data_IF_504086075251
#
_entry.id   IF_504086075251
#
_cell.length_a   1.000
_cell.length_b   1.000
_cell.length_c   1.000
_cell.angle_alpha   90.00
_cell.angle_beta   90.00
_cell.angle_gamma   90.00
#
_symmetry.space_group_name_H-M   'P 1'
#
loop_
_entity.id
_entity.type
_entity.pdbx_description
1 polymer ?
#
# COMPACT_ATOMS: atom_id res chain seq x y z
N UNK A 1 17.51 -20.36 0.87
CA UNK A 1 16.73 -20.71 2.42
C UNK A 1 15.31 -21.72 1.95
N UNK A 2 15.15 -22.37 2.81
CA UNK A 2 13.76 -23.78 2.38
C UNK A 2 12.22 -23.32 3.03
N UNK A 3 11.34 -23.51 2.37
CA UNK A 3 10.08 -22.91 2.49
C UNK A 3 9.75 -23.36 3.68
N UNK A 4 9.64 -22.40 5.11
CA UNK A 4 9.26 -23.07 6.57
C UNK A 4 7.35 -23.51 7.00
N UNK A 5 7.06 -23.35 6.22
CA UNK A 5 5.53 -24.50 5.87
C UNK A 5 6.19 -25.62 5.61
N UNK A 6 6.98 -26.56 4.31
CA UNK A 6 7.43 -27.60 4.44
C UNK A 6 8.04 -28.30 5.57
N UNK A 7 9.03 -27.33 6.07
CA UNK A 7 9.97 -27.90 7.53
C UNK A 7 9.20 -27.83 8.29
N UNK A 8 7.35 -27.14 8.51
CA UNK A 8 6.84 -27.46 9.68
C UNK A 8 6.12 -28.60 9.71
N UNK A 9 5.46 -29.23 8.28
CA UNK A 9 5.12 -30.54 8.09
C UNK A 9 5.78 -31.80 7.89
N UNK A 10 7.37 -31.72 8.63
CA UNK A 10 8.69 -32.60 8.52
C UNK A 10 8.07 -33.47 10.23
N UNK A 11 8.12 -34.40 11.06
CA UNK A 11 7.98 -35.31 11.93
C UNK A 11 9.24 -34.84 12.63
N UNK A 12 8.88 -33.66 14.02
CA UNK A 12 10.02 -33.52 14.56
C UNK A 12 10.75 -34.30 15.43
N UNK A 13 11.76 -33.76 15.85
CA UNK A 13 12.38 -33.99 16.85
C UNK A 13 12.49 -33.53 18.30
N UNK A 14 12.32 -33.81 19.15
CA UNK A 14 12.48 -33.33 20.42
C UNK A 14 13.30 -31.75 21.13
N UNK A 15 14.55 -31.72 20.09
CA UNK A 15 15.88 -30.97 20.25
C UNK A 15 16.47 -30.37 19.21
N UNK A 16 16.65 -28.80 19.28
CA UNK A 16 17.10 -28.28 17.99
C UNK A 16 18.30 -28.81 17.67
N UNK A 17 19.03 -29.58 18.01
CA UNK A 17 20.14 -30.60 17.56
C UNK A 17 20.09 -31.54 16.90
N UNK A 18 18.89 -32.31 16.91
CA UNK A 18 18.67 -33.37 15.98
C UNK A 18 17.59 -32.62 14.81
N UNK A 19 16.97 -31.70 15.12
CA UNK A 19 16.06 -31.18 14.22
C UNK A 19 17.30 -30.32 12.79
N UNK A 20 18.12 -29.68 13.66
CA UNK A 20 19.08 -29.23 12.62
C UNK A 20 19.71 -30.25 11.53
N UNK A 21 19.94 -31.33 12.19
CA UNK A 21 20.91 -32.77 11.99
C UNK A 21 19.30 -33.53 10.69
N UNK A 22 18.28 -33.56 11.00
CA UNK A 22 17.60 -33.96 10.19
C UNK A 22 16.81 -32.98 9.49
N UNK A 23 16.70 -31.82 9.32
CA UNK A 23 16.79 -30.78 8.30
C UNK A 23 17.67 -31.23 7.12
N UNK A 24 18.94 -30.84 7.87
CA UNK A 24 20.23 -30.86 7.01
C UNK A 24 20.57 -32.35 6.14
N UNK A 25 19.71 -33.40 6.33
CA UNK A 25 19.54 -34.95 6.08
C UNK A 25 18.82 -34.77 5.05
N UNK A 26 17.07 -33.97 4.99
CA UNK A 26 16.33 -33.79 4.08
C UNK A 26 16.92 -32.73 3.20
N UNK A 27 17.77 -31.89 3.25
CA UNK A 27 18.11 -30.93 2.49
C UNK A 27 19.25 -31.40 1.11
N UNK A 28 19.92 -32.47 1.79
CA UNK A 28 21.42 -33.64 1.07
C UNK A 28 20.22 -34.25 0.02
N UNK A 29 19.09 -35.07 0.59
CA UNK A 29 18.21 -36.11 0.37
C UNK A 29 17.66 -35.41 -0.46
N UNK A 30 17.58 -33.88 -1.12
CA UNK A 30 16.45 -32.93 -2.42
C UNK A 30 15.53 -33.15 -2.31
N UNK A 31 14.80 -33.06 -0.58
CA UNK A 31 13.33 -33.45 -0.24
C UNK A 31 12.46 -32.12 0.11
N UNK A 32 13.36 -31.52 0.41
CA UNK A 32 13.38 -29.76 0.49
C UNK A 32 13.07 -29.03 -0.49
N UNK A 33 12.22 -28.59 -0.92
CA UNK A 33 11.88 -27.44 -1.79
C UNK A 33 12.56 -26.48 -1.39
N UNK A 34 13.62 -25.34 -1.97
CA UNK A 34 13.95 -23.66 -1.66
C UNK A 34 12.67 -23.02 -1.97
N UNK A 35 12.47 -22.14 -0.87
CA UNK A 35 11.62 -20.86 -1.00
C UNK A 35 12.00 -20.06 -2.17
N UNK A 36 10.90 -19.57 -3.12
CA UNK A 36 11.38 -18.62 -4.30
C UNK A 36 11.90 -17.52 -3.90
N UNK A 37 13.34 -17.41 -4.21
CA UNK A 37 14.01 -15.75 -4.42
C UNK A 37 14.04 -15.39 -5.36
N UNK A 38 13.48 -13.79 -5.47
CA UNK A 38 13.12 -12.99 -6.59
C UNK A 38 14.89 -12.54 -6.95
N UNK A 39 14.98 -12.41 -8.61
CA UNK A 39 16.43 -11.94 -8.65
C UNK A 39 16.11 -10.65 -8.17
N UNK A 40 17.76 -10.07 -7.93
CA UNK A 40 18.01 -8.43 -7.34
C UNK A 40 17.48 -7.72 -7.65
N UNK A 41 17.19 -7.67 -9.06
CA UNK A 41 16.23 -6.35 -9.82
C UNK A 41 14.77 -6.40 -8.98
N UNK A 42 14.15 -7.57 -9.22
CA UNK A 42 12.90 -7.76 -8.35
C UNK A 42 12.72 -7.75 -6.95
N UNK A 43 13.53 -7.65 -6.16
CA UNK A 43 13.97 -7.39 -5.03
C UNK A 43 14.15 -6.06 -4.60
N UNK A 44 14.95 -5.49 -5.26
CA UNK A 44 15.35 -3.67 -5.02
C UNK A 44 13.50 -3.20 -5.50
N UNK A 45 13.03 -3.34 -6.45
CA UNK A 45 11.34 -2.70 -6.80
C UNK A 45 10.80 -3.23 -5.80
N UNK A 46 10.52 -4.36 -5.48
CA UNK A 46 9.63 -4.49 -3.90
C UNK A 46 10.25 -3.79 -3.22
N UNK A 47 10.98 -3.53 -2.80
CA UNK A 47 11.53 -2.62 -1.68
C UNK A 47 11.10 -1.80 -1.59
N UNK A 48 11.15 -0.90 -2.65
CA UNK A 48 10.95 0.34 -3.20
C UNK A 48 9.26 0.56 -2.75
N UNK A 49 8.57 -0.48 -3.55
CA UNK A 49 7.15 -0.32 -3.72
C UNK A 49 6.62 -0.52 -2.30
N UNK A 50 7.18 -1.94 -1.44
CA UNK A 50 6.80 -1.30 0.16
C UNK A 50 6.87 -0.37 0.79
N UNK A 51 8.19 0.42 0.45
CA UNK A 51 8.74 1.85 0.95
C UNK A 51 7.74 2.82 1.22
N UNK A 52 7.59 2.72 -0.62
CA UNK A 52 6.11 4.02 -0.94
C UNK A 52 5.05 3.97 0.02
N UNK A 53 4.66 2.34 -0.03
CA UNK A 53 3.28 1.93 0.88
C UNK A 53 3.29 2.27 2.24
N UNK A 54 4.55 2.44 3.08
CA UNK A 54 4.45 2.86 3.94
C UNK A 54 4.46 4.43 4.69
N UNK A 55 5.33 5.33 3.33
CA UNK A 55 5.17 6.53 3.49
C UNK A 55 4.03 7.22 2.77
N UNK A 56 3.19 6.53 2.21
CA UNK A 56 1.86 7.14 1.84
C UNK A 56 0.88 6.75 2.96
N UNK A 57 0.86 5.73 3.95
CA UNK A 57 0.62 5.79 5.28
C UNK A 57 0.68 6.73 6.10
N UNK A 58 2.29 6.88 6.24
CA UNK A 58 2.66 8.38 6.93
C UNK A 58 1.88 9.21 6.54
N UNK A 59 1.47 9.51 5.52
CA UNK A 59 1.30 10.80 4.54
C UNK A 59 -0.37 10.86 5.26
N UNK A 60 -0.27 9.90 4.80
CA UNK A 60 -2.45 9.54 5.17
C UNK A 60 -2.51 10.05 6.87
N UNK A 61 -1.87 9.73 7.89
CA UNK A 61 -2.15 9.52 9.00
C UNK A 61 -1.73 11.49 9.34
N UNK A 62 -0.90 11.83 8.85
CA UNK A 62 -0.46 13.45 9.08
C UNK A 62 -1.81 14.18 8.22
N UNK A 63 -2.26 13.72 7.27
CA UNK A 63 -3.54 14.29 6.93
C UNK A 63 -4.65 14.09 7.80
N UNK A 64 -4.79 13.41 8.59
CA UNK A 64 -5.63 12.79 9.21
C UNK A 64 -5.49 13.84 11.15
N UNK A 65 -4.27 14.14 10.92
CA UNK A 65 -3.81 14.93 12.35
C UNK A 65 -4.11 16.47 11.94
N UNK A 66 -4.47 16.72 10.48
CA UNK A 66 -4.67 18.21 10.35
C UNK A 66 -6.10 18.41 10.21
N UNK A 67 -6.70 17.22 9.90
CA UNK A 67 -8.35 17.23 10.30
C UNK A 67 -8.52 17.10 10.88
N UNK A 68 -8.09 16.54 12.20
CA UNK A 68 -8.72 17.02 13.84
C UNK A 68 -8.21 17.88 14.57
N UNK A 69 -7.08 18.79 13.65
CA UNK A 69 -6.73 19.98 14.20
C UNK A 69 -7.88 21.03 14.19
N UNK A 70 -8.25 20.79 13.07
CA UNK A 70 -9.60 21.84 12.10
C UNK A 70 -10.40 21.60 13.11
N UNK A 71 -10.74 20.16 13.40
CA UNK A 71 -12.31 19.85 13.94
C UNK A 71 -12.23 20.27 15.07
N UNK A 72 -11.22 20.37 16.37
CA UNK A 72 -10.13 20.87 17.41
C UNK A 72 -10.90 22.19 17.36
N UNK A 73 -10.83 23.03 16.64
CA UNK A 73 -11.12 24.84 16.08
C UNK A 73 -12.19 25.10 15.66
N UNK A 74 -13.40 23.62 15.78
CA UNK A 74 -14.80 23.78 15.41
C UNK A 74 -14.77 23.95 13.49
N UNK A 75 -13.67 23.87 13.12
CA UNK A 75 -13.72 24.28 11.61
C UNK A 75 -14.03 22.33 10.51
N UNK A 76 -15.44 22.24 10.03
CA UNK A 76 -15.68 21.25 9.01
C UNK A 76 -15.26 21.06 7.82
N UNK A 77 -14.50 21.51 7.56
CA UNK A 77 -14.53 21.40 5.67
C UNK A 77 -14.54 20.26 5.29
N UNK A 78 -14.35 19.07 5.69
CA UNK A 78 -14.55 17.75 5.21
C UNK A 78 -15.89 17.55 5.08
N UNK A 79 -16.99 18.11 5.70
CA UNK A 79 -18.69 18.00 5.74
C UNK A 79 -18.70 18.59 3.80
N UNK A 80 -17.96 19.58 3.56
CA UNK A 80 -18.46 20.39 2.30
C UNK A 80 -17.21 19.88 1.03
N UNK A 81 -16.22 19.69 1.53
CA UNK A 81 -15.66 19.53 0.81
C UNK A 81 -14.64 18.28 0.60
N UNK A 82 -15.21 17.42 -0.79
CA UNK A 82 -14.50 16.27 -0.89
C UNK A 82 -13.08 16.46 -0.81
N UNK A 83 -12.82 16.68 -1.06
CA UNK A 83 -11.09 16.96 -1.09
C UNK A 83 -10.27 17.89 -0.38
N UNK A 84 -10.61 17.71 0.86
CA UNK A 84 -10.18 18.91 1.80
C UNK A 84 -8.56 19.74 1.84
N UNK A 85 -7.86 18.16 1.05
CA UNK A 85 -6.20 18.62 0.79
C UNK A 85 -5.91 18.66 -1.07
N UNK A 86 -7.23 19.51 -1.43
CA UNK A 86 -6.89 19.68 -2.84
C UNK A 86 -6.64 20.62 -3.16
N UNK A 87 -6.44 21.58 -3.91
CA UNK A 87 -6.09 23.11 -4.35
C UNK A 87 -6.84 24.38 -3.31
N UNK A 88 -8.25 24.02 -3.71
CA UNK A 88 -8.89 25.20 -2.83
C UNK A 88 -8.47 24.59 -1.53
N UNK A 89 -8.83 23.37 -1.05
CA UNK A 89 -8.80 23.15 0.65
C UNK A 89 -7.39 23.58 1.20
N UNK A 90 -6.22 23.58 0.41
CA UNK A 90 -4.92 23.91 0.52
C UNK A 90 -4.74 25.70 0.73
N UNK A 91 -5.39 26.15 -0.39
CA UNK A 91 -5.28 27.46 -0.05
C UNK A 91 -5.71 27.94 0.91
N UNK A 92 -7.38 27.87 1.51
CA UNK A 92 -7.93 27.74 2.84
C UNK A 92 -7.04 27.47 4.17
N UNK A 93 -6.37 26.59 3.82
CA UNK A 93 -5.49 25.82 5.14
C UNK A 93 -4.27 26.99 4.75
N UNK A 94 -3.93 26.88 4.15
CA UNK A 94 -2.59 28.25 4.03
C UNK A 94 -2.79 29.74 4.37
N UNK A 95 -3.82 29.97 4.54
CA UNK A 95 -4.63 31.15 4.97
C UNK A 95 -4.72 31.56 6.15
N UNK A 96 -5.14 30.30 6.65
CA UNK A 96 -5.16 29.88 8.39
C UNK A 96 -4.42 30.23 8.64
N UNK A 97 -3.40 29.36 8.53
CA UNK A 97 -1.69 28.91 8.87
C UNK A 97 -1.19 30.11 8.75
N UNK A 98 -1.75 31.45 7.84
CA UNK A 98 -1.16 33.04 7.65
C UNK A 98 -1.47 33.48 8.38
N UNK A 99 -2.75 33.48 9.30
CA UNK A 99 -3.61 34.07 10.73
C UNK A 99 -5.13 34.75 9.79
N UNK A 100 -4.83 34.44 8.87
CA UNK A 100 -6.59 34.59 8.38
C UNK A 100 -7.69 33.94 8.83
N UNK A 101 -8.45 34.37 9.61
CA UNK A 101 -9.88 34.19 10.02
C UNK A 101 -11.25 34.25 9.77
N UNK A 102 -11.15 35.64 8.81
CA UNK A 102 -12.70 35.36 8.32
C UNK A 102 -13.00 34.21 7.13
N UNK A 103 -14.31 33.79 7.39
CA UNK A 103 -15.36 32.98 6.75
C UNK A 103 -15.09 33.15 5.67
N UNK A 104 -15.67 34.32 5.08
CA UNK A 104 -16.20 35.48 3.84
C UNK A 104 -14.49 35.46 2.79
N UNK A 105 -13.80 36.02 3.78
CA UNK A 105 -12.52 35.57 3.05
C UNK A 105 -11.84 34.46 2.64
N UNK A 106 -11.72 33.23 3.19
CA UNK A 106 -11.66 32.08 3.34
C UNK A 106 -12.58 31.26 2.36
N UNK A 107 -13.77 31.55 2.00
CA UNK A 107 -14.54 31.10 1.18
C UNK A 107 -14.25 31.32 -0.05
N UNK A 108 -13.80 32.81 -0.17
CA UNK A 108 -13.13 33.18 -1.63
C UNK A 108 -12.96 32.47 -1.92
N UNK A 109 -11.46 32.02 -1.56
CA UNK A 109 -10.63 30.98 -1.78
C UNK A 109 -11.18 29.97 -2.49
N UNK A 110 -12.58 29.15 -2.79
CA UNK A 110 -12.83 27.89 -3.60
C UNK A 110 -12.77 28.29 -5.11
N UNK A 111 -12.52 27.53 -5.58
CA UNK A 111 -12.36 27.26 -7.13
C UNK A 111 -13.15 26.24 -7.87
N UNK A 112 -13.78 26.32 -9.11
CA UNK A 112 -14.27 25.39 -9.76
C UNK A 112 -15.70 24.87 -9.24
N UNK A 113 -16.62 24.06 -8.56
CA UNK A 113 -17.78 23.87 -8.62
C UNK A 113 -17.94 24.22 -6.98
N UNK A 114 -16.63 23.93 -6.24
CA UNK A 114 -17.02 24.34 -4.86
C UNK A 114 -17.29 26.20 -4.67
N UNK A 115 -17.01 26.66 -5.37
CA UNK A 115 -18.11 28.45 -5.43
C UNK A 115 -19.47 28.30 -5.54
N UNK A 116 -19.80 27.44 -5.91
CA UNK A 116 -21.37 26.74 -5.61
C UNK A 116 -21.57 26.97 -4.38
N UNK A 117 -20.50 26.29 -3.55
CA UNK A 117 -21.03 25.81 -2.14
C UNK A 117 -20.63 27.10 -1.00
N UNK A 118 -20.04 28.25 -1.66
CA UNK A 118 -19.66 29.52 -1.12
C UNK A 118 -20.64 29.32 0.72
N UNK A 119 -21.80 29.82 0.87
CA UNK A 119 -22.90 29.37 2.01
C UNK A 119 -22.21 28.43 2.96
N UNK A 120 -22.31 27.02 2.73
CA UNK A 120 -21.46 26.23 3.26
C UNK A 120 -20.60 26.32 3.79
N UNK A 121 -19.23 26.70 3.03
CA UNK A 121 -18.12 27.20 3.16
C UNK A 121 -18.19 27.69 3.81
N UNK A 122 -18.47 29.15 4.34
CA UNK A 122 -18.63 30.05 5.42
C UNK A 122 -19.19 29.51 6.91
N UNK A 123 -20.19 28.73 6.70
CA UNK A 123 -20.49 27.70 8.07
C UNK A 123 -19.80 26.93 8.37
N UNK A 124 -19.08 25.97 7.65
CA UNK A 124 -17.98 25.20 7.96
C UNK A 124 -16.63 25.67 8.36
N UNK A 125 -16.48 26.79 7.88
CA UNK A 125 -15.15 28.06 8.06
C UNK A 125 -15.08 28.28 9.43
N UNK A 126 -16.39 28.54 10.07
CA UNK A 126 -16.85 29.02 11.51
C UNK A 126 -16.30 28.62 12.34
N UNK A 127 -14.96 28.78 13.09
CA UNK A 127 -14.17 28.55 14.09
C UNK A 127 -13.28 29.32 14.62
N UNK A 128 -12.43 28.91 15.42
CA UNK A 128 -12.34 29.53 16.68
C UNK A 128 -10.62 28.82 16.39
N UNK A 129 -9.63 29.75 16.03
CA UNK A 129 -8.52 29.11 16.00
C UNK A 129 -7.18 30.53 16.58
N UNK A 130 -6.64 29.45 17.59
CA UNK A 130 -5.34 30.37 18.58
C UNK A 130 -4.17 29.77 18.04
N UNK A 131 -3.64 30.45 18.42
CA UNK A 131 -1.64 30.44 17.53
C UNK A 131 -1.38 29.55 17.66
N UNK A 132 -1.62 28.12 19.15
CA UNK A 132 -1.30 27.29 19.31
C UNK A 132 -1.99 26.23 17.98
N UNK A 133 -2.98 26.21 17.62
CA UNK A 133 -3.98 25.45 16.24
C UNK A 133 -2.97 25.69 15.39
N UNK A 134 -2.43 27.21 15.00
CA UNK A 134 -1.67 27.40 13.61
C UNK A 134 -0.64 27.30 13.71
N UNK A 135 0.02 26.95 14.94
CA UNK A 135 1.77 25.69 14.86
C UNK A 135 1.14 25.05 14.55
N UNK A 136 0.48 23.94 15.17
CA UNK A 136 0.17 22.88 14.92
C UNK A 136 -0.41 22.15 13.22
N UNK A 137 -1.03 23.45 12.84
CA UNK A 137 -1.43 23.29 11.32
C UNK A 137 -0.01 22.98 10.38
N UNK A 138 0.87 24.31 10.90
CA UNK A 138 1.87 24.18 10.43
C UNK A 138 3.26 23.66 9.71
N UNK A 139 3.14 22.86 11.29
CA UNK A 139 3.48 21.67 11.19
C UNK A 139 3.59 20.48 10.49
N UNK A 140 2.46 19.97 11.24
CA UNK A 140 1.87 18.81 9.79
C UNK A 140 2.04 18.91 8.36
N UNK A 141 1.07 20.67 7.84
CA UNK A 141 1.86 20.77 6.56
C UNK A 141 3.54 20.46 6.19
N UNK A 142 4.19 20.87 6.79
CA UNK A 142 5.34 20.62 6.16
C UNK A 142 5.93 18.65 6.86
N UNK A 143 5.43 18.76 7.51
CA UNK A 143 5.99 17.06 7.22
C UNK A 143 4.68 16.63 5.74
N UNK A 144 3.87 16.76 5.79
CA UNK A 144 2.88 16.29 4.46
C UNK A 144 3.73 16.53 3.64
N UNK A 145 4.34 17.81 2.79
CA UNK A 145 4.96 18.58 1.98
C UNK A 145 6.38 17.69 1.91
N UNK A 146 7.03 17.22 2.64
CA UNK A 146 7.72 16.65 2.72
C UNK A 146 7.66 14.87 2.14
N UNK A 147 6.97 14.36 2.97
CA UNK A 147 6.30 13.19 2.68
C UNK A 147 5.75 13.18 1.31
N UNK A 148 5.15 14.27 0.34
CA UNK A 148 4.86 14.07 -1.03
C UNK A 148 5.99 14.08 -1.75
N UNK A 149 7.14 15.06 -1.22
CA UNK A 149 8.75 15.07 -2.01
C UNK A 149 9.20 13.87 -1.84
N UNK A 150 9.42 13.39 -0.48
CA UNK A 150 9.50 12.23 -1.26
C UNK A 150 9.15 10.74 -1.73
N UNK A 151 7.93 11.16 -1.67
CA UNK A 151 6.63 9.75 -2.77
C UNK A 151 7.25 10.40 -3.95
N UNK A 152 7.33 11.75 -4.41
CA UNK A 152 8.15 12.01 -6.46
C UNK A 152 9.55 10.92 -6.39
N UNK A 153 10.55 11.20 -5.05
CA UNK A 153 11.60 9.99 -5.01
C UNK A 153 11.98 8.66 -5.60
N UNK A 154 10.99 7.96 -4.58
CA UNK A 154 10.05 7.12 -4.93
C UNK A 154 10.15 6.72 -6.04
N UNK A 155 8.90 7.63 -6.63
CA UNK A 155 8.35 7.52 -7.72
C UNK A 155 8.84 7.33 -8.96
N UNK A 156 9.80 8.44 -9.39
CA UNK A 156 10.72 8.54 -10.15
C UNK A 156 12.12 7.19 -10.24
N UNK A 157 12.20 6.87 -8.92
CA UNK A 157 12.97 5.68 -8.85
C UNK A 157 12.41 4.37 -9.22
N UNK A 158 11.11 4.29 -9.03
CA UNK A 158 10.31 3.13 -9.47
C UNK A 158 10.05 3.02 -10.80
N UNK A 159 10.17 4.14 -11.32
CA UNK A 159 9.84 4.42 -13.14
C UNK A 159 11.16 4.10 -13.83
N UNK A 160 11.99 4.25 -12.83
CA UNK A 160 13.30 3.65 -13.63
C UNK A 160 13.40 2.28 -13.93
N UNK A 161 12.74 1.66 -13.00
CA UNK A 161 12.83 -0.03 -13.32
C UNK A 161 12.20 -0.25 -14.26
N UNK A 162 10.51 0.45 -14.17
CA UNK A 162 9.49 0.31 -15.05
C UNK A 162 10.12 0.46 -16.81
N UNK A 163 10.96 1.21 -16.96
CA UNK A 163 11.58 1.18 -18.08
C UNK A 163 11.81 -0.05 -18.97
N UNK A 164 12.29 -1.20 -17.92
CA UNK A 164 12.38 -2.46 -18.85
C UNK A 164 11.50 -3.51 -18.61
N UNK A 165 10.54 -2.97 -18.32
CA UNK A 165 8.99 -3.97 -17.83
C UNK A 165 8.30 -2.97 -18.53
N UNK A 166 8.17 -2.07 -19.40
CA UNK A 166 7.18 -1.37 -19.88
C UNK A 166 6.00 -2.31 -20.68
N UNK A 167 6.56 -3.35 -21.58
CA UNK A 167 5.82 -3.94 -22.13
C UNK A 167 4.53 -5.17 -21.01
N UNK A 168 5.72 -5.72 -20.23
CA UNK A 168 4.79 -6.79 -19.29
C UNK A 168 3.92 -5.87 -18.55
N UNK A 169 3.76 -3.90 -18.14
CA UNK A 169 3.51 -3.51 -17.45
C UNK A 169 1.77 -2.88 -18.37
N UNK A 170 1.89 -2.72 -19.42
CA UNK A 170 1.12 -2.53 -20.47
C UNK A 170 0.18 -4.29 -20.69
N UNK A 171 1.08 -4.87 -20.57
CA UNK A 171 0.12 -6.43 -20.83
C UNK A 171 -0.52 -6.74 -19.52
N UNK A 172 -0.28 -6.46 -18.80
CA UNK A 172 -0.86 -6.01 -17.30
C UNK A 172 -1.99 -5.48 -17.31
N UNK A 173 -1.91 -4.26 -18.11
CA UNK A 173 -3.08 -3.22 -17.82
C UNK A 173 -4.27 -3.84 -18.68
N UNK A 174 -4.34 -4.79 -19.50
CA UNK A 174 -5.35 -5.81 -20.14
C UNK A 174 -6.19 -6.14 -19.67
N UNK A 175 -6.11 -6.40 -18.25
CA UNK A 175 -6.69 -7.07 -17.14
C UNK A 175 -7.52 -5.79 -16.47
N UNK A 176 -8.77 -5.89 -17.02
CA UNK A 176 -9.61 -4.96 -16.15
C UNK A 176 -9.70 -4.59 -14.72
N UNK A 177 -9.46 -3.21 -14.26
CA UNK A 177 -8.85 -3.08 -13.05
C UNK A 177 -7.64 -3.06 -12.67
N UNK A 178 -6.95 -3.52 -13.25
CA UNK A 178 -5.07 -3.45 -13.50
C UNK A 178 -4.67 -2.16 -13.71
N UNK A 179 -4.18 -1.05 -13.25
CA UNK A 179 -3.43 0.14 -13.40
C UNK A 179 -2.19 0.16 -13.14
N UNK A 180 -1.77 1.07 -13.84
CA UNK A 180 -0.14 0.88 -13.63
C UNK A 180 0.30 0.38 -12.31
N UNK A 181 -0.31 1.36 -11.33
CA UNK A 181 0.16 1.01 -9.73
C UNK A 181 0.12 -0.12 -9.45
N UNK A 182 -1.00 -1.12 -9.28
CA UNK A 182 -1.57 -2.13 -9.16
C UNK A 182 -0.54 -3.55 -10.26
N UNK A 183 -0.29 -3.04 -11.58
CA UNK A 183 0.99 -3.65 -12.56
C UNK A 183 2.25 -3.55 -11.38
N UNK A 184 2.88 -2.24 -11.22
CA UNK A 184 3.59 -2.44 -10.28
C UNK A 184 3.76 -3.18 -9.40
N UNK A 185 2.88 -3.27 -8.45
CA UNK A 185 2.72 -3.99 -7.97
C UNK A 185 2.93 -5.32 -7.51
N UNK A 186 2.37 -5.93 -8.50
CA UNK A 186 2.26 -6.95 -9.27
C UNK A 186 4.02 -7.83 -9.39
N UNK A 187 4.39 -7.10 -10.17
CA UNK A 187 5.78 -7.22 -10.76
C UNK A 187 6.72 -7.22 -9.79
N UNK A 188 6.24 -6.10 -8.76
CA UNK A 188 7.79 -6.63 -7.63
C UNK A 188 7.32 -7.66 -6.66
N UNK A 189 6.62 -7.99 -6.86
CA UNK A 189 6.27 -9.39 -5.66
C UNK A 189 6.65 -10.71 -6.79
N UNK A 190 6.10 -10.39 -8.04
CA UNK A 190 6.32 -12.23 -8.81
C UNK A 190 7.26 -11.90 -9.67
N UNK A 191 7.96 -10.63 -10.00
CA UNK A 191 8.96 -10.65 -11.23
C UNK A 191 7.98 -10.67 -12.73
N UNK A 192 8.86 -11.37 -13.64
CA UNK A 192 8.53 -11.46 -14.86
C UNK A 192 9.01 -12.83 -15.37
N UNK A 193 9.45 -13.73 -14.64
CA UNK A 193 10.16 -15.36 -15.14
C UNK A 193 8.56 -15.95 -14.63
N UNK A 194 8.15 -16.53 -15.36
CA UNK A 194 6.86 -17.52 -15.10
C UNK A 194 7.34 -18.85 -14.38
N UNK A 195 8.36 -19.30 -14.76
CA UNK A 195 9.27 -20.61 -14.89
C UNK A 195 9.19 -20.99 -13.50
N UNK A 196 9.43 -19.90 -12.00
CA UNK A 196 9.34 -19.59 -10.97
C UNK A 196 8.44 -20.43 -10.85
N UNK A 197 7.25 -20.25 -10.90
CA UNK A 197 5.32 -21.11 -10.72
C UNK A 197 5.48 -22.08 -11.78
N UNK A 198 5.22 -23.52 -11.45
CA UNK A 198 4.85 -24.29 -12.50
C UNK A 198 3.73 -24.07 -13.15
N UNK A 199 2.86 -23.58 -12.45
CA UNK A 199 0.92 -23.36 -12.90
C UNK A 199 0.77 -22.10 -12.08
N UNK A 200 -0.74 -22.09 -12.82
CA UNK A 200 -1.19 -20.54 -11.69
C UNK A 200 -2.01 -20.78 -10.11
N UNK A 201 -1.96 -22.36 -9.80
CA UNK A 201 -2.53 -22.44 -8.82
C UNK A 201 -1.23 -22.18 -7.97
N UNK A 202 0.17 -22.31 -8.41
CA UNK A 202 1.19 -22.54 -7.36
C UNK A 202 1.58 -21.05 -7.22
N UNK A 203 1.16 -20.43 -7.98
CA UNK A 203 1.21 -18.70 -7.65
C UNK A 203 0.02 -18.23 -6.55
N UNK A 204 -1.13 -18.51 -7.02
CA UNK A 204 -2.33 -18.42 -6.12
C UNK A 204 -1.93 -18.99 -4.69
N UNK A 205 -1.30 -19.98 -4.69
CA UNK A 205 -0.84 -20.52 -3.44
C UNK A 205 0.17 -19.38 -2.84
N UNK A 206 1.26 -19.38 -3.50
CA UNK A 206 1.99 -18.50 -3.20
C UNK A 206 1.95 -17.22 -2.26
N UNK A 207 0.57 -16.74 -3.25
CA UNK A 207 -0.11 -15.44 -2.86
C UNK A 207 -0.79 -15.36 -1.83
N UNK A 208 -1.54 -16.71 -1.13
CA UNK A 208 -2.37 -16.88 0.04
C UNK A 208 -3.57 -16.78 -0.37
N UNK A 209 -3.92 -16.64 -1.62
CA UNK A 209 -5.17 -16.23 -2.18
C UNK A 209 -6.10 -18.18 -2.07
N UNK A 210 -5.26 -18.94 -2.04
CA UNK A 210 -5.87 -20.36 -1.80
C UNK A 210 -5.85 -20.85 -0.06
N UNK A 211 -7.67 -21.12 -0.06
CA UNK A 211 -7.74 -21.72 0.98
C UNK A 211 -6.92 -22.69 1.50
N UNK A 212 -6.14 -22.35 2.36
CA UNK A 212 -5.19 -23.57 2.96
C UNK A 212 -6.19 -24.91 3.87
N UNK A 213 -5.90 -25.48 3.99
CA UNK A 213 -6.25 -27.07 4.57
C UNK A 213 -5.22 -26.87 6.16
N UNK A 214 -5.79 -26.24 6.88
CA UNK A 214 -4.77 -25.84 8.01
C UNK A 214 -6.06 -26.68 9.22
N UNK A 215 -6.18 -27.64 9.12
CA UNK A 215 -6.24 -28.66 10.39
C UNK A 215 -5.54 -29.12 11.10
N UNK A 216 -5.92 -29.06 12.42
CA UNK A 216 -4.71 -29.97 13.31
C UNK A 216 -5.47 -30.47 14.81
N UNK A 217 -5.75 -31.74 14.86
CA UNK A 217 -6.68 -32.61 15.49
C UNK A 217 -7.96 -32.22 15.32
N UNK A 218 -8.95 -32.37 14.22
CA UNK A 218 -10.17 -32.33 13.95
C UNK A 218 -10.64 -30.65 13.91
N UNK A 219 -9.24 -29.54 14.08
CA UNK A 219 -10.22 -28.17 14.29
C UNK A 219 -9.57 -27.40 13.42
N UNK A 220 -9.88 -26.72 12.26
CA UNK A 220 -10.04 -26.13 11.67
C UNK A 220 -9.44 -24.54 12.21
N UNK A 221 -7.98 -24.25 11.96
CA UNK A 221 -7.63 -22.89 12.35
C UNK A 221 -7.57 -22.16 11.04
N UNK A 222 -8.46 -20.84 11.44
CA UNK A 222 -8.52 -19.65 10.39
C UNK A 222 -6.94 -19.29 10.68
N UNK A 223 -6.63 -19.00 9.51
CA UNK A 223 -5.20 -17.79 9.47
C UNK A 223 -5.85 -16.33 9.08
N UNK A 224 -5.49 -15.39 9.69
CA UNK A 224 -4.90 -14.04 8.98
C UNK A 224 -4.02 -14.28 8.40
N UNK A 225 -3.92 -13.46 7.20
CA UNK A 225 -3.15 -13.31 5.64
C UNK A 225 -1.83 -12.85 6.65
N UNK A 226 -0.81 -13.77 6.40
CA UNK A 226 0.55 -13.73 6.80
C UNK A 226 1.14 -12.86 5.87
N UNK A 227 0.64 -12.50 4.98
CA UNK A 227 0.76 -10.53 4.20
C UNK A 227 0.42 -9.47 5.07
N UNK A 228 0.79 -9.16 6.04
CA UNK A 228 0.47 -7.44 6.69
C UNK A 228 0.34 -6.64 5.00
N UNK A 229 -0.47 -6.45 4.48
CA UNK A 229 -0.51 -5.41 3.18
C UNK A 229 -0.34 -6.37 2.13
N UNK A 230 -0.69 -7.47 1.79
CA UNK A 230 -1.01 -8.16 0.45
C UNK A 230 -1.48 -7.39 -0.41
N UNK A 231 -0.37 -6.90 -1.62
CA UNK A 231 -0.65 -5.99 -3.24
C UNK A 231 -1.82 -6.63 -4.02
N UNK A 232 -1.74 -8.08 -4.08
CA UNK A 232 -2.44 -8.79 -4.79
C UNK A 232 -3.92 -9.69 -3.94
N UNK A 233 -4.07 -8.64 -2.89
CA UNK A 233 -6.06 -8.65 -2.72
C UNK A 233 -6.04 -7.35 -2.63
N UNK A 234 -6.37 -6.47 -3.52
CA UNK A 234 -7.89 -5.13 -3.99
C UNK A 234 -8.97 -6.44 -3.71
N UNK A 235 -9.74 -6.07 -3.35
CA UNK A 235 -11.40 -6.36 -2.91
C UNK A 235 -12.20 -6.95 -3.59
N UNK A 236 -11.28 -7.16 -4.99
CA UNK A 236 -12.24 -8.28 -5.94
C UNK A 236 -11.36 -9.42 -6.65
N UNK A 237 -10.35 -9.53 -6.00
CA UNK A 237 -9.22 -10.22 -6.59
C UNK A 237 -9.66 -12.10 -6.50
N UNK A 238 -10.46 -12.50 -7.11
CA UNK A 238 -10.87 -14.13 -7.10
C UNK A 238 -9.38 -14.72 -7.80
N UNK A 239 -9.03 -16.45 -7.48
CA UNK A 239 -8.30 -17.16 -7.90
C UNK A 239 -8.51 -16.62 -9.46
N UNK A 240 -9.18 -16.58 -9.87
CA UNK A 240 -9.80 -16.59 -11.62
C UNK A 240 -8.45 -15.20 -12.31
N UNK A 241 -8.35 -13.73 -11.62
CA UNK A 241 -7.72 -12.94 -11.93
C UNK A 241 -6.03 -13.02 -12.18
N UNK A 242 -5.64 -14.04 -11.35
CA UNK A 242 -3.93 -14.77 -11.36
C UNK A 242 -3.79 -15.82 -12.48
N UNK A 243 -4.94 -16.23 -12.73
CA UNK A 243 -4.56 -17.51 -14.35
C UNK A 243 -4.36 -16.55 -15.41
N UNK A 244 -4.62 -14.93 -15.80
CA UNK A 244 -4.82 -14.61 -16.59
C UNK A 244 -3.33 -13.93 -16.67
N UNK A 245 -2.79 -13.52 -15.27
CA UNK A 245 -1.58 -12.96 -15.27
C UNK A 245 -0.10 -14.02 -15.59
N UNK A 246 -0.40 -15.08 -15.19
CA UNK A 246 0.46 -16.36 -16.13
C UNK A 246 0.71 -16.40 -17.38
N UNK A 247 -0.76 -16.23 -18.01
CA UNK A 247 -0.80 -16.46 -19.32
C UNK A 247 -0.30 -15.37 -20.16
N UNK A 248 -0.46 -14.21 -19.54
CA UNK A 248 0.11 -12.30 -20.24
C UNK A 248 1.69 -12.81 -20.35
N UNK A 249 2.01 -12.99 -19.34
CA UNK A 249 3.61 -13.39 -19.04
C UNK A 249 4.59 -14.14 -19.56
N UNK A 250 3.30 -15.18 -20.38
CA UNK A 250 4.35 -15.99 -21.00
C UNK A 250 4.03 -16.13 -22.48
#
# INVERSE_FOLDING_TARGET
>A
MVNARHIKYVPGHKTDRNDSAWIAKLLLSGLLKGSFIPPQYTRELRELYRYKRKVIGQRSSEYNRLQNILETANIKLSTVVSDVFGVSGWSMITAIIEGEQDPMILANLAKGRLKIKKQELILALEGHLNEHHRFMLSLSKTVILQLNDLLGQVDNRIDQYLKKWEEEVKLLQTIPGVQKQTATAILAEIGTDMHAFPNQHHLASWCGLCPGNNESAGKRKVKESIMATDPLKPHSWKQHGLQHIRKILI
#
